data_IF_584264102294
#
_entry.id   IF_584264102294
#
_cell.length_a   1.000
_cell.length_b   1.000
_cell.length_c   1.000
_cell.angle_alpha   90.00
_cell.angle_beta   90.00
_cell.angle_gamma   90.00
#
_symmetry.space_group_name_H-M   'P 1'
#
loop_
_entity.id
_entity.type
_entity.pdbx_description
1 polymer ?
#
# COMPACT_ATOMS: atom_id res chain seq x y z
N UNK A 1 -8.25 -22.65 19.38
CA UNK A 1 -7.78 -21.67 18.83
C UNK A 1 -8.79 -20.67 19.13
N UNK A 2 -8.62 -19.86 19.32
CA UNK A 2 -10.04 -18.58 19.67
C UNK A 2 -9.76 -18.11 18.35
N UNK A 3 -11.56 -17.80 17.63
CA UNK A 3 -11.69 -17.24 16.15
C UNK A 3 -11.06 -15.77 16.63
N UNK A 4 -10.43 -15.61 15.96
CA UNK A 4 -9.74 -14.39 15.14
C UNK A 4 -10.36 -13.37 14.55
N UNK A 5 -10.76 -12.48 15.03
CA UNK A 5 -11.91 -10.99 14.73
C UNK A 5 -10.45 -9.96 14.25
N UNK A 6 -11.14 -9.93 12.49
CA UNK A 6 -10.93 -9.01 11.21
C UNK A 6 -11.64 -8.05 11.36
N UNK A 7 -10.98 -7.38 10.54
CA UNK A 7 -11.81 -5.94 10.72
C UNK A 7 -11.31 -5.44 9.13
N UNK A 8 -12.45 -5.25 8.16
CA UNK A 8 -11.84 -4.49 6.29
C UNK A 8 -13.12 -3.64 6.37
N UNK A 9 -12.50 -2.25 6.19
CA UNK A 9 -13.15 -1.18 6.16
C UNK A 9 -12.64 -0.12 4.54
N UNK A 10 -13.48 0.21 3.53
CA UNK A 10 -13.44 0.30 2.38
C UNK A 10 -13.96 -0.88 1.63
N UNK A 11 -14.62 -0.85 0.52
CA UNK A 11 -14.62 -2.01 -0.05
C UNK A 11 -14.53 -1.69 -1.13
N UNK A 12 -14.31 -0.84 -2.40
CA UNK A 12 -13.84 -0.34 -3.24
C UNK A 12 -12.55 -1.36 -3.46
N UNK A 13 -11.88 -0.48 -4.79
CA UNK A 13 -10.86 -1.74 -5.83
C UNK A 13 -10.39 -2.25 -4.97
N UNK A 14 -9.67 -1.73 -4.31
CA UNK A 14 -7.91 -2.55 -3.08
C UNK A 14 -8.52 -3.28 -2.08
N UNK A 15 -9.64 -2.52 -1.66
CA UNK A 15 -10.37 -3.30 -0.47
C UNK A 15 -11.22 -4.92 -0.88
N UNK A 16 -11.82 -4.93 -1.79
CA UNK A 16 -12.36 -6.04 -2.43
C UNK A 16 -11.23 -6.92 -2.70
N UNK A 17 -9.99 -6.46 -2.79
CA UNK A 17 -8.56 -7.76 -3.21
C UNK A 17 -8.63 -7.96 -1.81
N UNK A 18 -8.27 -6.93 -0.48
CA UNK A 18 -8.06 -7.93 0.28
C UNK A 18 -8.87 -8.91 0.76
N UNK A 19 -10.56 -8.80 0.49
CA UNK A 19 -11.68 -9.32 0.66
C UNK A 19 -11.05 -10.97 0.46
N UNK A 20 -11.18 -10.67 -1.39
CA UNK A 20 -10.52 -12.10 -1.59
C UNK A 20 -9.51 -12.74 -0.99
N UNK A 21 -8.34 -11.78 -0.78
CA UNK A 21 -7.07 -12.67 -0.10
C UNK A 21 -7.30 -13.53 1.05
N UNK A 22 -8.52 -12.50 2.29
CA UNK A 22 -8.41 -13.11 3.42
C UNK A 22 -9.14 -14.65 3.15
N UNK A 23 -10.25 -14.23 2.88
CA UNK A 23 -11.14 -15.44 2.51
C UNK A 23 -10.45 -16.57 1.64
N UNK A 24 -9.48 -16.70 1.18
CA UNK A 24 -8.71 -17.58 0.58
C UNK A 24 -7.36 -18.48 1.54
N UNK A 25 -7.03 -17.31 1.98
CA UNK A 25 -5.52 -17.27 3.08
C UNK A 25 -5.73 -17.74 4.33
N UNK A 26 -6.96 -17.40 4.93
CA UNK A 26 -7.34 -17.66 6.45
C UNK A 26 -8.30 -18.86 7.64
N UNK A 27 -8.04 -19.76 7.69
CA UNK A 27 -8.97 -20.39 8.55
C UNK A 27 -9.39 -19.86 9.72
N UNK A 28 -10.10 -20.37 10.71
CA UNK A 28 -11.02 -19.90 11.97
C UNK A 28 -10.92 -18.39 12.22
N UNK A 29 -11.34 -17.65 11.35
CA UNK A 29 -11.92 -16.02 11.93
C UNK A 29 -13.06 -15.61 11.62
N UNK A 30 -13.58 -14.19 11.87
CA UNK A 30 -14.75 -13.75 11.50
C UNK A 30 -14.30 -12.69 11.09
N UNK A 31 -14.61 -12.34 9.89
CA UNK A 31 -14.69 -11.07 9.20
C UNK A 31 -15.83 -10.06 9.15
N UNK A 32 -15.53 -8.87 9.59
CA UNK A 32 -16.15 -7.85 9.31
C UNK A 32 -16.18 -6.64 8.47
N UNK A 33 -16.73 -6.54 7.29
CA UNK A 33 -16.26 -5.98 6.48
C UNK A 33 -17.22 -4.40 6.16
N UNK A 34 -16.44 -3.24 6.32
CA UNK A 34 -17.54 -1.90 6.22
C UNK A 34 -17.16 -1.15 5.28
N UNK A 35 -18.29 -0.67 4.78
CA UNK A 35 -18.61 0.58 3.43
C UNK A 35 -19.69 1.20 3.71
N UNK A 36 -19.96 2.35 4.19
CA UNK A 36 -21.36 3.69 3.60
C UNK A 36 -21.61 3.22 2.11
N UNK A 37 -20.87 3.28 1.55
CA UNK A 37 -21.62 2.33 -0.08
C UNK A 37 -21.99 1.00 0.18
N UNK A 38 -23.31 1.05 -0.04
CA UNK A 38 -23.83 -0.25 -0.40
C UNK A 38 -24.22 -0.81 -1.99
N UNK A 39 -23.59 -0.12 -2.33
CA UNK A 39 -22.94 -0.51 -3.90
C UNK A 39 -21.63 -0.83 -3.69
N UNK A 40 -20.71 -0.97 -3.17
CA UNK A 40 -18.96 -0.98 -2.79
C UNK A 40 -19.33 -2.41 -2.10
N UNK A 41 -20.26 -2.33 -1.00
CA UNK A 41 -20.14 -4.11 -0.45
C UNK A 41 -21.04 -5.07 -1.24
N UNK A 42 -21.55 -4.43 -2.44
CA UNK A 42 -22.27 -5.67 -3.82
C UNK A 42 -20.99 -5.95 -4.75
N UNK A 43 -20.46 -4.80 -4.89
CA UNK A 43 -19.54 -4.70 -5.56
C UNK A 43 -18.08 -5.94 -5.02
N UNK A 44 -18.03 -5.88 -3.97
CA UNK A 44 -17.10 -6.46 -3.15
C UNK A 44 -17.40 -7.80 -2.94
N UNK A 45 -18.57 -8.44 -2.85
CA UNK A 45 -19.53 -9.70 -2.40
C UNK A 45 -19.23 -10.22 -4.25
N UNK A 46 -19.91 -9.31 -5.16
CA UNK A 46 -19.29 -9.98 -6.57
C UNK A 46 -18.21 -10.54 -7.42
N UNK A 47 -17.21 -10.26 -6.23
CA UNK A 47 -15.52 -10.37 -6.47
C UNK A 47 -15.46 -12.24 -6.08
N UNK A 48 -16.20 -12.59 -5.25
CA UNK A 48 -16.06 -13.70 -4.34
C UNK A 48 -16.52 -14.70 -4.97
N UNK A 49 -18.02 -14.10 -5.68
CA UNK A 49 -18.49 -15.39 -6.04
C UNK A 49 -18.32 -16.49 -7.01
N UNK A 50 -17.12 -16.47 -7.91
CA UNK A 50 -15.82 -17.40 -8.29
C UNK A 50 -15.09 -18.31 -7.11
N UNK A 51 -15.72 -18.01 -5.69
CA UNK A 51 -14.99 -18.90 -4.74
C UNK A 51 -16.46 -19.93 -4.14
N UNK A 52 -16.14 -21.18 -3.57
CA UNK A 52 -16.59 -22.00 -2.86
C UNK A 52 -17.58 -21.21 -1.82
N UNK A 53 -18.86 -21.31 -1.45
CA UNK A 53 -19.68 -20.93 -0.45
C UNK A 53 -19.28 -21.68 0.87
N UNK A 54 -18.28 -22.13 1.21
CA UNK A 54 -17.76 -22.28 2.59
C UNK A 54 -16.39 -21.13 2.94
N UNK A 55 -16.26 -20.52 1.44
CA UNK A 55 -15.46 -19.41 2.10
C UNK A 55 -16.38 -17.75 2.27
N UNK A 56 -17.46 -18.26 2.29
CA UNK A 56 -18.07 -17.09 3.18
C UNK A 56 -19.24 -17.56 4.36
N UNK A 57 -18.63 -18.52 5.12
CA UNK A 57 -18.88 -18.21 6.37
C UNK A 57 -17.93 -17.49 7.23
N UNK A 58 -18.87 -16.82 8.09
CA UNK A 58 -18.44 -15.78 8.88
C UNK A 58 -17.90 -14.48 8.31
N UNK A 59 -18.40 -13.93 7.33
CA UNK A 59 -18.38 -12.89 6.90
C UNK A 59 -19.89 -12.03 7.35
N UNK A 60 -19.42 -10.97 7.62
CA UNK A 60 -20.48 -9.74 8.29
C UNK A 60 -19.97 -8.54 7.36
N UNK A 61 -21.08 -7.44 6.53
CA UNK A 61 -21.25 -6.69 6.21
C UNK A 61 -21.78 -5.42 7.06
N UNK A 62 -21.37 -4.49 6.99
CA UNK A 62 -22.05 -3.33 7.44
C UNK A 62 -22.06 -1.63 6.47
N UNK A 63 -23.19 -1.10 7.06
CA UNK A 63 -22.40 -0.06 6.35
C UNK A 63 -22.08 1.42 7.57
N UNK A 64 -21.76 0.89 8.56
CA UNK A 64 -21.18 1.90 9.68
C UNK A 64 -20.49 0.99 10.66
N UNK A 65 -20.21 1.48 11.48
CA UNK A 65 -18.98 1.29 12.48
C UNK A 65 -19.25 0.83 14.08
N UNK A 66 -20.48 1.59 14.14
CA UNK A 66 -21.89 1.02 15.21
C UNK A 66 -22.06 0.05 15.66
N UNK A 67 -21.82 -1.07 14.73
CA UNK A 67 -22.22 -2.71 15.21
C UNK A 67 -20.52 -3.75 15.58
N UNK A 68 -19.69 -2.90 15.50
CA UNK A 68 -18.30 -3.83 15.23
C UNK A 68 -18.14 -4.59 16.92
N UNK A 69 -17.88 -5.63 16.73
CA UNK A 69 -17.10 -6.47 17.82
C UNK A 69 -16.10 -4.50 18.83
N UNK A 70 -16.23 -5.04 20.38
CA UNK A 70 -15.33 -4.41 21.09
C UNK A 70 -13.61 -4.72 21.06
N UNK A 71 -13.46 -5.40 20.36
CA UNK A 71 -11.97 -6.15 20.52
C UNK A 71 -11.86 -6.39 19.01
N UNK A 72 -10.70 -6.42 18.33
CA UNK A 72 -10.26 -6.85 16.92
C UNK A 72 -8.63 -7.37 16.91
N UNK A 73 -8.86 -8.62 16.28
CA UNK A 73 -6.97 -8.80 16.35
C UNK A 73 -6.35 -8.22 15.41
N UNK A 74 -7.32 -7.82 14.29
CA UNK A 74 -6.31 -6.82 13.04
C UNK A 74 -7.76 -6.09 12.27
N UNK A 75 -7.38 -4.49 11.93
CA UNK A 75 -8.04 -3.96 11.39
C UNK A 75 -7.04 -3.53 9.73
N UNK A 76 -7.61 -3.09 8.69
CA UNK A 76 -7.54 -3.12 7.68
C UNK A 76 -8.12 -2.22 7.18
N UNK A 77 -8.03 -0.62 7.17
CA UNK A 77 -8.24 0.46 6.09
C UNK A 77 -7.58 0.75 5.11
N UNK A 78 -8.18 -0.25 4.16
CA UNK A 78 -8.32 0.27 2.81
C UNK A 78 -9.29 1.61 1.66
N UNK A 79 -9.58 2.14 2.80
CA UNK A 79 -10.35 3.62 2.12
C UNK A 79 -9.25 4.44 1.33
N UNK A 80 -9.56 5.54 1.01
CA UNK A 80 -9.24 6.43 0.84
C UNK A 80 -8.08 8.02 1.22
N UNK A 81 -6.72 7.94 0.53
CA UNK A 81 -5.78 9.15 2.11
C UNK A 81 -6.60 10.05 2.34
N UNK A 82 -7.92 10.63 1.74
CA UNK A 82 -8.48 11.75 2.31
C UNK A 82 -9.52 11.86 3.88
N UNK A 83 -9.63 10.40 3.82
CA UNK A 83 -10.55 10.31 5.17
C UNK A 83 -10.64 9.27 5.69
N UNK A 84 -8.97 8.47 5.36
CA UNK A 84 -8.46 7.50 6.46
C UNK A 84 -8.51 7.94 7.84
N UNK A 85 -7.72 9.42 8.20
CA UNK A 85 -7.58 9.58 9.47
C UNK A 85 -8.58 9.88 10.28
N UNK A 86 -9.80 10.02 9.73
CA UNK A 86 -11.32 10.65 10.53
C UNK A 86 -11.55 8.90 10.78
N UNK A 87 -11.51 7.70 9.58
CA UNK A 87 -11.85 6.18 10.04
C UNK A 87 -10.96 5.70 11.31
N UNK A 88 -9.57 6.47 11.41
CA UNK A 88 -8.91 5.92 12.74
C UNK A 88 -9.34 6.02 13.79
N UNK A 89 -9.80 7.89 13.82
CA UNK A 89 -9.80 8.71 14.91
C UNK A 89 -11.14 8.09 15.40
N UNK A 90 -12.37 7.67 14.69
CA UNK A 90 -13.91 7.11 15.01
C UNK A 90 -13.21 5.52 15.49
N UNK A 91 -13.16 4.59 14.37
CA UNK A 91 -12.27 3.27 15.28
C UNK A 91 -11.51 3.29 16.45
N UNK A 92 -10.69 3.97 16.62
CA UNK A 92 -9.85 4.64 17.71
C UNK A 92 -10.92 4.54 19.40
N UNK A 93 -12.04 5.23 18.71
CA UNK A 93 -12.99 5.47 20.31
C UNK A 93 -13.63 4.40 20.31
N UNK A 94 -13.98 3.66 19.61
CA UNK A 94 -15.37 3.11 19.87
C UNK A 94 -14.90 1.48 20.10
N UNK A 95 -13.16 1.01 19.50
CA UNK A 95 -13.14 -0.74 18.99
C UNK A 95 -11.53 -0.61 19.92
N UNK A 96 -11.38 -1.34 20.42
CA UNK A 96 -9.92 -1.74 20.62
C UNK A 96 -9.71 -2.96 20.00
N UNK A 97 -8.01 -2.48 18.90
CA UNK A 97 -7.40 -2.98 18.26
C UNK A 97 -6.07 -3.10 18.47
N UNK A 98 -5.35 -4.49 18.29
CA UNK A 98 -3.87 -5.22 18.12
C UNK A 98 -2.98 -4.36 17.06
N UNK A 99 -3.71 -4.98 16.31
CA UNK A 99 -3.00 -4.68 14.78
C UNK A 99 -4.06 -3.87 13.75
N UNK A 100 -3.12 -3.07 12.75
CA UNK A 100 -3.51 -2.12 11.78
C UNK A 100 -2.63 -2.49 10.55
N UNK A 101 -3.13 -2.21 9.60
CA UNK A 101 -3.02 -2.36 8.15
C UNK A 101 -3.28 -0.74 7.17
N UNK A 102 -2.60 0.00 7.10
CA UNK A 102 -3.48 0.87 5.97
C UNK A 102 -2.82 0.85 4.78
N UNK A 103 -3.71 1.28 3.80
CA UNK A 103 -2.94 1.06 2.23
C UNK A 103 -2.47 2.47 2.11
N UNK A 104 -1.60 2.35 0.94
CA UNK A 104 -1.04 3.68 0.62
C UNK A 104 -2.07 4.11 -0.23
N UNK A 105 -1.67 5.76 -0.46
CA UNK A 105 -0.38 6.57 0.33
C UNK A 105 -1.29 6.72 1.53
N UNK A 106 -0.32 6.58 2.48
CA UNK A 106 -1.12 6.83 3.83
C UNK A 106 -1.77 7.54 4.49
N UNK A 107 -1.05 9.06 4.07
CA UNK A 107 -2.17 10.22 4.52
C UNK A 107 -1.37 11.08 3.45
N UNK A 108 -2.38 12.60 2.87
CA UNK A 108 -2.16 13.57 2.16
C UNK A 108 -1.40 14.86 2.97
N UNK A 109 -1.43 14.92 4.54
CA UNK A 109 -0.81 15.91 5.00
C UNK A 109 0.25 15.30 6.29
N UNK A 110 1.08 15.94 6.30
CA UNK A 110 2.07 15.68 7.33
C UNK A 110 1.29 15.59 8.75
N UNK A 111 0.53 17.01 9.31
CA UNK A 111 -0.26 16.65 10.22
C UNK A 111 -0.99 15.44 10.47
N UNK A 112 -1.37 14.77 9.10
CA UNK A 112 -2.75 13.57 9.52
C UNK A 112 -1.86 12.55 10.22
N UNK A 113 -0.07 12.85 9.24
CA UNK A 113 0.54 11.56 10.00
C UNK A 113 0.94 11.35 11.51
N UNK A 114 1.34 12.56 11.98
CA UNK A 114 1.82 13.04 13.22
C UNK A 114 0.22 12.56 14.00
N UNK A 115 -0.92 13.09 13.70
CA UNK A 115 -1.90 12.69 14.90
C UNK A 115 -2.30 11.18 14.74
N UNK A 116 -2.46 10.94 13.92
CA UNK A 116 -2.59 9.22 13.39
C UNK A 116 -1.37 8.66 14.69
N UNK A 117 0.08 8.94 14.68
CA UNK A 117 1.06 8.07 15.25
C UNK A 117 0.30 8.08 16.29
N UNK A 118 0.32 9.64 17.05
CA UNK A 118 0.09 9.96 18.44
C UNK A 118 -1.30 8.97 19.18
N UNK A 119 -2.29 8.11 17.90
CA UNK A 119 -3.54 7.76 18.22
C UNK A 119 -2.74 6.05 18.13
N UNK A 120 -2.07 6.06 17.44
CA UNK A 120 -1.69 4.46 17.42
C UNK A 120 -0.57 4.16 18.66
N UNK A 121 -0.03 4.99 19.27
CA UNK A 121 0.91 5.22 20.06
C UNK A 121 0.19 5.32 21.32
N UNK A 122 -0.46 5.66 22.01
CA UNK A 122 -1.16 6.14 23.05
C UNK A 122 -2.22 4.77 22.91
N UNK A 123 -2.62 4.25 21.82
CA UNK A 123 -3.94 2.88 21.98
C UNK A 123 -2.47 1.74 22.15
N UNK A 124 -1.45 1.88 21.71
CA UNK A 124 -0.80 0.53 21.97
C UNK A 124 -0.89 -0.39 20.77
N UNK A 125 -1.29 0.82 19.35
CA UNK A 125 -1.51 -0.20 18.10
C UNK A 125 0.03 -0.65 17.56
N UNK A 126 -0.14 -1.90 16.76
CA UNK A 126 0.77 -2.08 16.17
C UNK A 126 0.16 -2.03 14.44
N UNK A 127 0.85 -0.90 13.77
CA UNK A 127 0.64 -0.61 12.81
C UNK A 127 1.41 -0.74 11.30
N UNK A 128 0.98 -0.84 9.91
CA UNK A 128 1.75 -0.95 9.00
C UNK A 128 1.41 -0.46 8.06
N UNK A 129 2.38 0.12 6.94
CA UNK A 129 1.59 0.27 5.50
C UNK A 129 1.67 -0.89 4.64
N UNK A 130 0.88 -1.27 4.14
CA UNK A 130 0.21 -1.96 3.05
C UNK A 130 1.47 -1.92 1.39
N UNK A 131 2.76 -1.89 1.53
CA UNK A 131 3.76 -1.50 0.99
C UNK A 131 4.34 -3.13 0.05
N UNK A 132 3.25 -4.30 -0.30
CA UNK A 132 3.58 -5.75 -0.33
C UNK A 132 5.10 -6.14 -1.64
N UNK A 133 5.69 -5.49 -2.15
CA UNK A 133 6.76 -5.54 -2.98
C UNK A 133 8.21 -6.41 -1.96
N UNK A 134 8.19 -6.33 -0.90
CA UNK A 134 9.14 -6.55 -0.20
C UNK A 134 8.69 -8.43 -0.02
N UNK A 135 7.35 -8.79 -0.48
CA UNK A 135 7.13 -10.15 -0.49
C UNK A 135 7.30 -10.53 -1.70
N UNK A 136 7.45 -10.08 -2.66
CA UNK A 136 7.66 -10.88 -4.11
C UNK A 136 8.83 -11.22 -4.01
N UNK A 137 8.92 -12.82 -4.80
CA UNK A 137 10.19 -13.29 -4.66
C UNK A 137 11.37 -12.69 -5.52
N UNK A 138 11.07 -11.91 -6.13
CA UNK A 138 12.36 -11.62 -7.12
C UNK A 138 12.90 -10.51 -5.93
N UNK A 139 12.22 -9.39 -5.74
CA UNK A 139 12.78 -8.48 -4.43
C UNK A 139 13.53 -9.04 -3.38
N UNK A 140 12.96 -10.04 -3.24
CA UNK A 140 13.69 -11.18 -2.22
C UNK A 140 15.09 -11.44 -2.37
N UNK A 141 15.32 -11.94 -3.70
CA UNK A 141 16.34 -12.36 -4.31
C UNK A 141 17.76 -10.93 -4.72
N UNK A 142 16.90 -10.18 -5.10
CA UNK A 142 17.80 -9.00 -5.13
C UNK A 142 18.34 -8.87 -4.20
N UNK A 143 17.33 -8.30 -3.00
CA UNK A 143 18.35 -7.77 -1.63
C UNK A 143 18.72 -8.64 -1.19
N UNK A 144 19.33 -10.58 -1.15
CA UNK A 144 20.71 -10.71 -1.43
C UNK A 144 21.49 -10.40 -2.20
N UNK A 145 21.23 -10.53 -3.16
CA UNK A 145 22.49 -9.96 -3.89
C UNK A 145 22.83 -8.61 -3.81
N UNK A 146 22.05 -7.62 -3.18
CA UNK A 146 22.65 -6.21 -2.72
C UNK A 146 23.21 -6.19 -1.46
N UNK A 147 23.34 -7.45 -0.40
CA UNK A 147 23.96 -7.25 0.35
C UNK A 147 25.08 -7.04 1.21
N UNK A 148 25.29 -5.71 1.88
CA UNK A 148 26.51 -4.96 1.88
C UNK A 148 27.57 -4.11 0.75
N UNK A 149 26.58 -4.27 -0.45
CA UNK A 149 27.05 -3.02 -1.39
C UNK A 149 26.59 -1.71 -1.09
N UNK A 150 27.45 -0.64 -1.79
CA UNK A 150 26.97 0.68 -1.41
C UNK A 150 26.82 1.58 -2.78
N UNK A 151 26.40 2.74 -3.06
CA UNK A 151 26.44 3.69 -4.17
C UNK A 151 25.51 2.49 -5.79
N UNK A 152 23.95 2.08 -5.01
CA UNK A 152 23.66 1.57 -5.85
C UNK A 152 22.80 2.53 -6.29
N UNK A 153 22.45 2.64 -7.69
CA UNK A 153 21.19 3.57 -8.20
C UNK A 153 20.52 2.45 -9.02
N UNK A 154 19.07 3.04 -8.63
CA UNK A 154 17.90 2.20 -8.79
C UNK A 154 17.19 3.20 -9.85
N UNK A 155 16.96 3.14 -11.12
CA UNK A 155 16.10 3.69 -11.86
C UNK A 155 15.01 2.80 -12.38
N UNK A 156 13.44 3.73 -12.28
CA UNK A 156 12.53 3.33 -12.63
C UNK A 156 12.09 4.35 -14.22
N UNK A 157 12.03 3.67 -15.08
CA UNK A 157 10.94 4.26 -16.20
C UNK A 157 9.68 3.12 -16.78
N UNK A 158 8.58 4.31 -16.96
CA UNK A 158 7.58 3.16 -17.86
C UNK A 158 6.55 4.55 -17.97
N UNK A 159 5.36 4.16 -19.05
CA UNK A 159 4.26 4.64 -19.53
C UNK A 159 3.24 4.86 -18.05
N UNK A 160 2.74 5.90 -18.01
CA UNK A 160 1.68 6.56 -17.00
C UNK A 160 1.27 5.07 -16.20
N UNK A 161 2.41 4.82 -15.22
CA UNK A 161 2.74 3.96 -14.33
C UNK A 161 1.64 4.88 -12.65
N UNK A 162 1.23 6.28 -13.13
CA UNK A 162 1.11 6.66 -11.34
C UNK A 162 2.12 7.43 -10.52
N UNK A 163 2.94 7.96 -11.32
CA UNK A 163 3.91 8.51 -10.58
C UNK A 163 4.00 8.77 -9.06
N UNK A 164 2.49 10.02 -9.38
CA UNK A 164 2.09 10.87 -7.79
C UNK A 164 1.50 9.44 -6.89
N UNK A 165 1.08 8.30 -7.25
CA UNK A 165 0.09 7.51 -6.08
C UNK A 165 1.22 5.96 -6.36
N UNK A 166 1.86 5.74 -7.09
CA UNK A 166 2.72 4.56 -6.56
C UNK A 166 4.38 4.48 -6.25
N UNK A 167 4.99 5.85 -6.73
CA UNK A 167 6.14 6.16 -6.08
C UNK A 167 6.30 5.58 -4.90
N UNK A 168 5.64 5.52 -3.47
CA UNK A 168 6.31 5.17 -2.10
C UNK A 168 6.33 3.57 -2.39
N UNK A 169 5.87 2.67 -3.37
CA UNK A 169 6.28 1.24 -3.21
C UNK A 169 7.30 0.99 -3.94
N UNK A 170 8.31 1.89 -4.68
CA UNK A 170 9.89 1.63 -4.85
C UNK A 170 10.38 2.45 -3.91
N UNK A 171 10.10 3.71 -3.31
CA UNK A 171 11.07 4.77 -2.37
C UNK A 171 10.90 3.59 -0.94
N UNK A 172 9.77 2.71 -0.89
CA UNK A 172 9.76 1.45 0.02
C UNK A 172 10.99 0.60 -0.39
N UNK A 173 10.61 -0.27 -1.38
CA UNK A 173 11.82 -1.35 -1.68
C UNK A 173 12.82 -1.00 -1.93
N UNK A 174 13.28 0.33 -2.31
CA UNK A 174 14.61 0.38 -2.40
C UNK A 174 15.15 0.70 -1.28
N UNK A 175 14.63 1.13 0.04
CA UNK A 175 15.19 1.55 1.02
C UNK A 175 15.51 0.05 1.75
N UNK A 176 14.42 -0.69 1.68
CA UNK A 176 14.75 -2.05 1.80
C UNK A 176 15.54 -3.21 1.35
N UNK A 177 15.92 -2.98 0.22
CA UNK A 177 16.72 -4.17 -0.61
C UNK A 177 17.66 -3.62 -0.61
N UNK A 178 18.35 -2.40 0.02
CA UNK A 178 19.48 -1.51 -0.42
C UNK A 178 19.62 -1.30 1.37
N UNK A 179 18.86 -1.80 2.05
CA UNK A 179 19.49 -1.16 3.80
C UNK A 179 19.68 0.04 3.93
N UNK A 180 18.67 0.75 3.64
CA UNK A 180 19.19 2.63 3.28
C UNK A 180 18.19 3.24 3.93
N UNK A 181 18.39 4.59 4.30
CA UNK A 181 17.21 5.73 4.89
C UNK A 181 17.17 6.82 3.75
N UNK A 182 16.42 6.61 3.03
CA UNK A 182 15.81 8.04 2.50
C UNK A 182 16.50 9.37 3.15
N UNK A 183 17.13 10.16 2.44
CA UNK A 183 18.10 11.18 3.27
C UNK A 183 17.27 12.69 1.87
N UNK A 184 17.01 12.93 1.25
CA UNK A 184 16.04 13.99 0.47
C UNK A 184 15.15 13.24 -0.95
N UNK A 185 14.42 14.34 -1.45
CA UNK A 185 13.53 13.78 -2.79
C UNK A 185 13.97 15.44 -3.54
N UNK A 186 14.04 15.49 -4.77
CA UNK A 186 14.32 16.22 -5.91
C UNK A 186 12.96 16.00 -6.75
N UNK A 187 12.15 16.89 -7.10
CA UNK A 187 11.03 17.02 -7.76
C UNK A 187 11.35 18.06 -9.01
N UNK A 188 12.88 18.50 -9.19
CA UNK A 188 12.69 19.57 -9.82
C UNK A 188 12.55 19.51 -11.77
N UNK A 189 12.53 17.81 -11.84
CA UNK A 189 12.85 17.43 -13.18
C UNK A 189 10.67 17.15 -13.37
N UNK A 190 10.24 17.13 -12.34
CA UNK A 190 8.86 17.03 -13.39
C UNK A 190 8.34 17.80 -13.92
N UNK A 191 7.26 17.38 -14.96
CA UNK A 191 6.48 18.04 -15.57
C UNK A 191 5.35 19.01 -15.31
N UNK A 192 5.75 20.04 -15.53
CA UNK A 192 4.90 21.28 -14.91
C UNK A 192 3.41 20.94 -15.29
N UNK A 193 3.14 19.99 -16.23
CA UNK A 193 1.41 19.96 -16.50
C UNK A 193 0.87 18.59 -15.50
N UNK A 194 -0.44 19.23 -14.94
CA UNK A 194 -1.28 18.16 -13.97
C UNK A 194 -1.58 17.16 -14.64
N UNK A 195 -2.09 16.20 -14.47
CA UNK A 195 -2.39 15.53 -15.19
C UNK A 195 -4.14 14.61 -14.51
N UNK A 196 -5.18 14.17 -15.09
CA UNK A 196 -5.83 13.29 -13.78
C UNK A 196 -5.64 12.15 -13.88
N UNK A 197 -5.98 12.03 -12.56
CA UNK A 197 -5.76 10.39 -12.15
C UNK A 197 -6.81 10.07 -12.80
N UNK A 198 -6.99 8.48 -12.73
CA UNK A 198 -7.66 7.25 -13.08
C UNK A 198 -8.70 7.83 -11.79
N UNK A 199 -8.34 7.69 -10.55
CA UNK A 199 -9.37 8.25 -9.04
C UNK A 199 -10.03 9.69 -9.35
N UNK A 200 -11.07 9.74 -9.64
CA UNK A 200 -11.78 11.01 -9.19
C UNK A 200 -11.34 11.71 -7.76
N UNK A 201 -10.97 13.07 -8.03
CA UNK A 201 -10.56 13.62 -7.04
C UNK A 201 -9.46 13.90 -7.29
N UNK A 202 -8.17 12.83 -7.39
CA UNK A 202 -7.01 12.59 -7.26
C UNK A 202 -5.90 13.27 -8.76
N UNK A 203 -5.13 13.24 -8.59
CA UNK A 203 -4.05 14.08 -10.05
C UNK A 203 -2.92 13.19 -10.15
N UNK A 204 -2.44 13.41 -11.29
CA UNK A 204 -0.97 12.58 -11.41
C UNK A 204 -0.08 13.88 -12.05
N UNK A 205 1.12 12.90 -12.01
CA UNK A 205 2.56 13.91 -12.68
C UNK A 205 3.15 12.97 -13.39
N UNK A 206 3.94 13.61 -14.81
CA UNK A 206 4.59 12.79 -15.58
C UNK A 206 5.93 13.58 -15.12
N UNK A 207 7.41 13.16 -15.65
CA UNK A 207 8.59 13.82 -14.91
C UNK A 207 9.49 12.84 -14.28
N UNK A 208 10.44 13.51 -13.70
CA UNK A 208 10.69 12.46 -13.25
C UNK A 208 11.26 13.07 -11.37
N UNK A 209 11.44 11.85 -10.36
CA UNK A 209 11.30 12.40 -9.45
C UNK A 209 12.81 12.03 -8.81
N UNK A 210 14.13 12.50 -8.64
CA UNK A 210 15.08 11.97 -7.92
C UNK A 210 15.59 11.89 -6.59
N UNK A 211 15.84 10.68 -5.73
CA UNK A 211 15.54 10.51 -4.28
C UNK A 211 17.24 10.06 -3.98
N UNK A 212 17.87 11.01 -3.28
CA UNK A 212 19.14 10.21 -1.96
C UNK A 212 18.90 9.59 -1.23
N UNK A 213 19.40 8.62 -0.50
CA UNK A 213 19.57 7.43 -0.02
C UNK A 213 20.49 7.51 0.88
N UNK A 214 20.94 7.17 2.29
CA UNK A 214 21.96 6.74 2.95
C UNK A 214 23.08 5.90 1.72
N UNK A 215 24.44 5.81 2.20
CA UNK A 215 25.38 4.86 1.49
C UNK A 215 25.88 5.27 0.06
N UNK A 216 25.13 6.36 -0.24
CA UNK A 216 25.58 6.98 -1.39
C UNK A 216 24.49 6.44 -2.42
N UNK A 217 23.43 5.64 -1.93
CA UNK A 217 22.63 5.22 -2.89
C UNK A 217 21.41 6.33 -3.79
N UNK A 218 21.21 5.89 -4.79
CA UNK A 218 20.51 6.83 -5.43
C UNK A 218 19.46 6.19 -6.44
N UNK A 219 18.31 6.90 -6.52
CA UNK A 219 16.86 6.49 -7.32
C UNK A 219 16.67 7.44 -8.12
N UNK A 220 15.81 7.20 -8.84
CA UNK A 220 15.43 8.02 -10.50
C UNK A 220 14.26 7.15 -10.59
N UNK A 221 13.24 7.88 -10.09
CA UNK A 221 11.46 7.33 -10.75
C UNK A 221 10.97 8.24 -11.99
N UNK A 222 10.71 7.80 -13.46
CA UNK A 222 10.77 8.21 -14.39
C UNK A 222 9.11 7.67 -14.76
N UNK A 223 8.53 8.50 -15.26
CA UNK A 223 6.52 8.58 -15.79
C UNK A 223 7.25 9.38 -16.99
N UNK A 224 6.42 8.62 -18.23
CA UNK A 224 5.99 9.37 -19.24
C UNK A 224 4.66 8.95 -20.20
N UNK A 225 4.34 9.62 -20.88
CA UNK A 225 3.26 9.43 -22.01
C UNK A 225 3.67 8.84 -22.97
N UNK A 226 5.53 8.17 -23.02
CA UNK A 226 5.79 7.45 -24.34
C UNK A 226 5.55 5.98 -24.36
N UNK A 227 4.62 5.04 -24.80
CA UNK A 227 4.41 3.84 -24.90
C UNK A 227 5.85 3.03 -24.65
N UNK A 228 5.57 2.28 -23.57
CA UNK A 228 6.91 1.77 -22.93
C UNK A 228 6.35 0.67 -21.74
N UNK A 229 7.41 -0.54 -21.48
CA UNK A 229 6.94 -1.16 -20.52
C UNK A 229 7.44 -0.83 -19.30
N UNK A 230 7.62 -1.17 -18.05
CA UNK A 230 7.45 -0.26 -16.24
C UNK A 230 8.39 -1.45 -16.20
N UNK A 231 9.70 -0.57 -16.13
CA UNK A 231 11.15 -1.27 -15.95
C UNK A 231 12.05 -0.82 -14.69
N UNK A 232 12.75 -1.92 -14.31
CA UNK A 232 13.65 -1.51 -13.00
C UNK A 232 15.07 -1.53 -13.42
N UNK A 233 15.89 -0.99 -13.02
CA UNK A 233 17.07 -0.43 -13.30
C UNK A 233 17.67 -1.07 -12.12
N UNK A 234 18.77 -1.70 -11.43
CA UNK A 234 19.16 -1.89 -10.42
C UNK A 234 21.03 -2.13 -10.59
N UNK A 235 21.58 -0.94 -10.65
CA UNK A 235 23.24 -0.93 -11.05
C UNK A 235 24.01 -0.65 -9.60
N UNK A 236 25.02 -1.79 -9.11
CA UNK A 236 26.04 -1.44 -8.50
C UNK A 236 27.32 -1.62 -9.37
N UNK A 237 28.82 -1.17 -8.59
CA UNK A 237 30.05 -1.48 -9.39
C UNK A 237 30.25 -2.70 -9.90
N UNK A 238 29.66 -3.67 -9.50
CA UNK A 238 29.59 -5.33 -10.17
C UNK A 238 28.79 -5.44 -10.49
N UNK A 239 27.21 -5.27 -10.18
CA UNK A 239 26.18 -6.25 -10.80
C UNK A 239 24.93 -5.09 -11.41
N UNK A 240 24.29 -5.26 -12.19
CA UNK A 240 23.16 -4.71 -13.12
C UNK A 240 22.39 -5.42 -12.95
N UNK A 241 21.08 -5.66 -12.90
CA UNK A 241 19.87 -6.00 -12.94
C UNK A 241 18.93 -5.42 -13.41
N UNK A 242 17.65 -6.16 -13.93
CA UNK A 242 16.86 -5.37 -15.18
C UNK A 242 15.55 -6.32 -14.46
N UNK A 243 14.27 -5.97 -14.61
CA UNK A 243 13.06 -6.40 -13.67
C UNK A 243 12.17 -5.49 -14.69
N UNK A 244 11.36 -6.26 -15.22
CA UNK A 244 10.30 -5.79 -16.16
C UNK A 244 8.87 -5.65 -15.36
N UNK A 245 8.51 -5.32 -14.47
CA UNK A 245 7.14 -5.15 -13.66
C UNK A 245 5.52 -4.91 -14.64
N UNK A 246 6.05 -5.00 -15.81
CA UNK A 246 4.36 -5.04 -17.21
C UNK A 246 4.54 -6.92 -16.98
N UNK A 247 5.68 -7.76 -17.12
CA UNK A 247 5.88 -9.49 -17.41
C UNK A 247 5.94 -10.09 -16.06
N UNK A 248 6.50 -9.22 -15.24
CA UNK A 248 6.61 -9.93 -13.75
C UNK A 248 8.27 -10.93 -13.59
N UNK A 249 9.19 -10.34 -14.87
CA UNK A 249 9.97 -11.04 -14.93
C UNK A 249 11.12 -9.80 -14.52
#
# INVERSE_FOLDING_TARGET
MSVKKILLIGLGEIGSRHLQALTKGLDNYELHCVDPSQASIEFSKSRLLPLSPDHYSGLNFYTSIDSLPAQLDLAIIATSSNVRLSVLEQLSKTVSIKNLIFEKVLFQKVSHLIKAKKILDDRKISAWVNCPRRHWPIYQEVRQLLLGKKGINFRLCGEDWGLACNSIHYMDIFGWISSSQLKSIDISELDQKILKSKRQGFVEFTGTINASFSNHNKMSLTSTQIRQDLLVEIESEQLKIKINESTGV
#
